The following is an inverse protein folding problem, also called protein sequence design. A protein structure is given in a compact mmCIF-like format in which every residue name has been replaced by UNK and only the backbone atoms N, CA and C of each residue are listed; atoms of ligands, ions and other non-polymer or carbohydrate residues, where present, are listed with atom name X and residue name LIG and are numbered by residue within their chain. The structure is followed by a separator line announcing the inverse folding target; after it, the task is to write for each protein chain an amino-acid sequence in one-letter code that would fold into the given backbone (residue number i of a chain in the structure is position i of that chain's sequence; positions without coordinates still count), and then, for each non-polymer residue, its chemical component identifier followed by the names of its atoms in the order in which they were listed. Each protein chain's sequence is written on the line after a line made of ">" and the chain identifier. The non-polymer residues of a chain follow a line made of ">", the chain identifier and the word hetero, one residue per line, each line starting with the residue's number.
data_IF_815166251942
#
_entry.id   IF_815166251942
#
_cell.length_a   1.000
_cell.length_b   1.000
_cell.length_c   1.000
_cell.angle_alpha   90.00
_cell.angle_beta   90.00
_cell.angle_gamma   90.00
#
_symmetry.space_group_name_H-M   'P 1'
#
loop_
_entity.id
_entity.type
_entity.pdbx_description
1 polymer ?
#
# COMPACT_ATOMS: atom_id res chain seq x y z
N UNK A 1 -13.62 35.16 -1.38
CA UNK A 1 -13.37 34.98 -3.29
C UNK A 1 -12.04 33.86 -3.57
N UNK A 2 -10.82 34.73 -2.99
CA UNK A 2 -9.73 33.82 -3.55
C UNK A 2 -9.30 32.36 -3.21
N UNK A 3 -10.11 31.98 -1.40
CA UNK A 3 -10.16 30.74 -0.80
C UNK A 3 -11.00 29.67 -0.95
N UNK A 4 -11.99 30.06 -1.73
CA UNK A 4 -13.26 29.11 -2.08
C UNK A 4 -12.69 28.71 -3.44
N UNK A 5 -11.83 29.71 -4.56
CA UNK A 5 -11.26 29.19 -5.69
C UNK A 5 -10.74 27.66 -5.72
N UNK A 6 -9.60 27.82 -4.65
CA UNK A 6 -8.50 27.35 -4.70
C UNK A 6 -9.05 25.98 -3.66
N UNK A 7 -9.91 26.35 -2.48
CA UNK A 7 -10.96 25.10 -1.91
C UNK A 7 -11.36 23.53 -2.78
N UNK A 8 -12.28 23.93 -4.31
CA UNK A 8 -12.47 22.99 -4.89
C UNK A 8 -11.75 22.05 -5.68
N UNK A 9 -10.75 22.49 -6.37
CA UNK A 9 -9.71 21.69 -7.04
C UNK A 9 -9.03 20.67 -5.56
N UNK A 10 -8.73 21.39 -4.69
CA UNK A 10 -8.29 20.46 -3.47
C UNK A 10 -9.29 19.53 -3.38
N UNK A 11 -10.27 19.79 -2.72
CA UNK A 11 -11.35 18.55 -2.33
C UNK A 11 -11.46 17.44 -3.87
N UNK A 12 -11.28 18.09 -4.68
CA UNK A 12 -11.46 16.73 -6.08
C UNK A 12 -10.43 16.34 -6.10
N UNK A 13 -9.31 16.56 -5.59
CA UNK A 13 -7.97 15.78 -5.63
C UNK A 13 -7.97 14.76 -4.79
N UNK A 14 -8.21 15.37 -3.65
CA UNK A 14 -8.39 14.39 -2.43
C UNK A 14 -9.49 13.39 -2.88
N UNK A 15 -10.66 13.53 -3.27
CA UNK A 15 -11.86 12.28 -3.34
C UNK A 15 -11.07 11.30 -4.22
N UNK A 16 -10.62 11.72 -5.54
CA UNK A 16 -9.59 11.09 -6.53
C UNK A 16 -8.60 10.41 -5.93
N UNK A 17 -8.25 10.83 -4.98
CA UNK A 17 -6.99 9.89 -4.59
C UNK A 17 -7.74 8.97 -3.05
N UNK A 18 -8.79 9.74 -2.56
CA UNK A 18 -9.14 8.53 -1.75
C UNK A 18 -10.14 6.95 -2.71
N UNK A 19 -11.06 7.90 -4.55
CA UNK A 19 -11.32 6.70 -5.15
C UNK A 19 -10.19 5.81 -5.50
N UNK A 20 -9.34 6.10 -5.90
CA UNK A 20 -8.36 5.26 -6.44
C UNK A 20 -7.49 4.60 -5.23
N UNK A 21 -7.38 4.89 -4.05
CA UNK A 21 -6.89 4.06 -3.29
C UNK A 21 -7.99 3.08 -2.47
N UNK A 22 -9.43 3.32 -2.60
CA UNK A 22 -9.87 2.16 -2.23
C UNK A 22 -10.22 1.25 -3.93
N UNK A 23 -9.92 1.37 -5.03
CA UNK A 23 -10.08 0.65 -5.85
C UNK A 23 -8.53 -0.04 -6.30
N UNK A 24 -8.07 0.48 -5.75
CA UNK A 24 -6.25 -0.24 -5.81
C UNK A 24 -6.40 -0.87 -4.82
N UNK A 25 -6.75 -0.90 -3.67
CA UNK A 25 -7.01 -1.90 -2.49
C UNK A 25 -7.93 -2.98 -3.00
N UNK A 26 -9.39 -2.87 -3.51
CA UNK A 26 -9.79 -3.82 -3.45
C UNK A 26 -9.04 -4.63 -4.90
N UNK A 27 -8.61 -4.46 -5.88
CA UNK A 27 -8.09 -4.79 -7.03
C UNK A 27 -7.17 -5.76 -6.06
N UNK A 28 -6.17 -4.91 -5.42
CA UNK A 28 -4.90 -6.45 -5.13
C UNK A 28 -5.37 -7.36 -4.24
N UNK A 29 -6.45 -6.85 -2.89
CA UNK A 29 -7.01 -8.20 -2.62
C UNK A 29 -7.72 -9.37 -3.03
N UNK A 30 -8.45 -8.68 -4.22
CA UNK A 30 -8.72 -9.79 -5.30
C UNK A 30 -7.66 -10.47 -6.19
N UNK A 31 -6.50 -10.03 -7.06
CA UNK A 31 -5.48 -10.28 -6.89
C UNK A 31 -4.83 -11.17 -6.31
N UNK A 32 -4.71 -10.69 -4.90
CA UNK A 32 -3.68 -11.51 -4.24
C UNK A 32 -4.58 -13.24 -3.83
N UNK A 33 -5.87 -12.80 -3.66
CA UNK A 33 -6.21 -13.83 -3.28
C UNK A 33 -6.31 -14.48 -4.85
N UNK A 34 -6.60 -14.64 -5.78
CA UNK A 34 -6.49 -15.22 -6.82
C UNK A 34 -5.74 -15.75 -7.54
N UNK A 35 -4.23 -15.57 -6.72
CA UNK A 35 -2.94 -16.05 -7.00
C UNK A 35 -2.53 -16.89 -5.92
N UNK A 36 -3.48 -17.12 -4.70
CA UNK A 36 -3.25 -18.23 -3.67
C UNK A 36 -2.36 -17.52 -3.27
N UNK A 37 -1.78 -15.68 -2.15
CA UNK A 37 -0.70 -15.57 -1.65
C UNK A 37 -1.36 -15.50 -0.57
N UNK A 38 -1.78 -16.73 0.16
CA UNK A 38 -1.78 -16.64 1.65
C UNK A 38 -1.58 -18.26 1.37
N UNK A 39 -0.56 -19.05 1.34
CA UNK A 39 0.16 -20.42 1.71
C UNK A 39 1.42 -20.52 2.62
N UNK A 40 1.71 -19.12 2.60
CA UNK A 40 2.62 -18.60 3.61
C UNK A 40 2.18 -18.15 4.97
N UNK A 41 2.67 -17.63 6.18
CA UNK A 41 2.28 -16.69 6.94
C UNK A 41 2.58 -15.36 6.93
N UNK A 42 3.72 -15.29 6.13
CA UNK A 42 4.22 -13.86 5.68
C UNK A 42 3.29 -13.08 4.53
N UNK A 43 2.92 -14.36 3.74
CA UNK A 43 2.27 -13.77 2.65
C UNK A 43 0.69 -13.19 3.09
N UNK A 44 0.28 -13.36 4.29
CA UNK A 44 -0.74 -13.07 4.93
C UNK A 44 -0.81 -11.70 5.48
N UNK A 45 0.20 -11.14 5.95
CA UNK A 45 0.78 -9.69 5.92
C UNK A 45 -0.34 -8.57 5.26
N UNK A 46 0.27 -8.68 4.04
CA UNK A 46 -0.38 -7.82 2.55
C UNK A 46 -1.90 -8.02 2.64
N UNK A 47 -2.35 -8.98 2.88
CA UNK A 47 -3.92 -9.68 2.86
C UNK A 47 -4.37 -8.43 4.18
N UNK A 48 -3.86 -9.09 5.33
CA UNK A 48 -4.45 -8.24 6.47
C UNK A 48 -4.42 -6.92 6.27
N UNK A 49 -3.14 -6.27 6.34
CA UNK A 49 -3.13 -4.89 5.78
C UNK A 49 -3.79 -4.49 4.58
N UNK A 50 -4.44 -4.66 3.74
CA UNK A 50 -5.47 -4.61 3.13
C UNK A 50 -6.89 -4.44 3.52
N UNK A 51 -7.30 -5.21 4.12
CA UNK A 51 -8.52 -5.32 4.46
C UNK A 51 -8.66 -4.78 5.88
N UNK A 52 -7.47 -4.57 7.11
CA UNK A 52 -7.65 -2.81 7.49
C UNK A 52 -7.75 -1.75 7.24
N UNK A 53 -6.93 -1.95 6.18
CA UNK A 53 -7.13 -0.30 5.34
C UNK A 53 -8.34 -0.18 4.83
N UNK A 54 -9.06 -1.06 4.17
CA UNK A 54 -10.55 -0.99 3.43
C UNK A 54 -11.44 -0.75 4.76
N UNK A 55 -11.66 -1.55 5.38
CA UNK A 55 -12.12 -1.47 7.26
C UNK A 55 -12.28 0.21 7.64
N UNK A 56 -10.87 1.11 8.15
CA UNK A 56 -10.86 2.08 8.47
C UNK A 56 -11.19 3.09 7.46
N UNK A 57 -10.62 3.13 6.18
CA UNK A 57 -11.13 3.48 5.12
C UNK A 57 -12.65 3.84 4.81
N UNK A 58 -13.35 2.42 5.05
CA UNK A 58 -14.89 2.59 5.22
C UNK A 58 -15.31 3.50 6.19
N UNK A 59 -14.94 2.91 7.88
CA UNK A 59 -15.58 3.68 8.65
C UNK A 59 -14.70 5.43 8.41
N UNK A 60 -13.94 5.77 7.98
CA UNK A 60 -13.69 6.62 7.73
C UNK A 60 -14.22 7.92 6.61
N UNK A 61 -14.75 7.56 5.51
CA UNK A 61 -15.92 7.83 5.01
C UNK A 61 -17.18 8.23 5.17
N UNK A 62 -17.31 7.38 6.08
CA UNK A 62 -18.61 7.64 7.02
C UNK A 62 -18.47 8.64 7.82
N UNK A 63 -17.45 8.57 8.79
CA UNK A 63 -17.08 9.59 10.23
C UNK A 63 -15.78 9.61 9.35
N UNK A 64 -15.33 11.36 9.52
CA UNK A 64 -14.26 11.63 8.93
C UNK A 64 -13.84 12.51 10.77
N UNK A 65 -13.19 11.77 11.23
CA UNK A 65 -12.18 12.07 12.61
C UNK A 65 -10.89 12.47 12.61
N UNK A 66 -10.28 12.62 13.32
CA UNK A 66 -8.63 13.06 13.69
C UNK A 66 -7.74 11.62 14.06
N UNK A 67 -8.88 10.87 15.28
CA UNK A 67 -8.11 9.35 14.74
C UNK A 67 -8.42 8.81 13.64
N UNK A 68 -9.27 8.83 13.14
CA UNK A 68 -9.41 8.01 11.73
C UNK A 68 -8.54 8.19 10.67
N UNK A 69 -7.98 9.61 10.63
CA UNK A 69 -6.64 10.12 9.70
C UNK A 69 -5.87 9.74 10.18
N UNK A 70 -5.56 9.32 11.79
CA UNK A 70 -4.23 8.64 12.35
C UNK A 70 -4.06 7.45 12.14
N UNK A 71 -4.80 6.91 11.94
CA UNK A 71 -4.97 5.22 11.92
C UNK A 71 -4.44 5.32 10.62
N UNK A 72 -5.58 5.46 9.32
CA UNK A 72 -4.89 5.64 8.55
C UNK A 72 -3.72 5.97 7.89
N UNK A 73 -2.67 6.98 8.45
CA UNK A 73 -1.60 7.54 8.07
C UNK A 73 -0.22 6.28 8.20
N UNK A 74 -1.08 5.63 10.11
CA UNK A 74 -0.22 4.49 10.39
C UNK A 74 -0.18 2.98 9.84
N UNK A 75 -1.34 3.10 8.92
CA UNK A 75 -1.51 1.68 7.92
C UNK A 75 -1.10 2.40 6.66
N UNK A 76 -0.82 3.34 6.34
CA UNK A 76 -0.20 3.56 4.65
C UNK A 76 1.36 3.48 4.75
N UNK A 77 2.21 3.68 6.44
CA UNK A 77 3.08 3.32 6.60
C UNK A 77 3.29 1.90 6.84
N UNK A 78 2.62 0.85 7.38
CA UNK A 78 2.69 -0.27 7.28
C UNK A 78 2.43 -0.59 5.59
N UNK A 79 1.76 -0.19 4.81
CA UNK A 79 1.89 -0.58 4.06
C UNK A 79 2.95 -0.49 2.98
N UNK A 80 3.80 0.80 3.36
CA UNK A 80 5.29 1.02 2.89
C UNK A 80 6.11 0.35 3.25
N UNK A 81 6.21 -0.09 4.65
CA UNK A 81 6.98 -1.36 5.44
C UNK A 81 7.16 -2.73 4.62
N UNK A 82 5.58 -2.66 4.67
CA UNK A 82 4.84 -4.29 3.63
C UNK A 82 5.78 -4.42 2.82
N UNK A 83 5.60 -3.41 1.56
CA UNK A 83 6.33 -3.30 0.24
C UNK A 83 7.47 -3.73 0.14
N UNK A 84 8.47 -3.42 1.27
CA UNK A 84 10.09 -3.04 1.08
C UNK A 84 10.08 -4.49 1.87
N UNK A 85 9.47 -5.08 2.45
CA UNK A 85 9.73 -6.25 2.91
C UNK A 85 9.96 -7.32 1.90
N UNK A 86 7.95 -6.94 1.36
CA UNK A 86 7.50 -7.57 0.32
C UNK A 86 9.14 -8.09 -0.96
N UNK A 87 9.94 -7.18 -1.19
CA UNK A 87 10.84 -7.29 -2.20
C UNK A 87 11.81 -7.70 -1.73
N UNK A 88 12.06 -7.85 -0.71
CA UNK A 88 13.30 -8.57 -0.04
C UNK A 88 12.86 -10.08 0.29
N UNK A 89 11.51 -10.80 0.33
CA UNK A 89 11.39 -11.79 0.26
C UNK A 89 10.89 -12.61 -1.29
N UNK A 90 10.24 -11.46 -1.93
CA UNK A 90 10.03 -12.25 -3.28
C UNK A 90 11.53 -12.06 -4.42
N UNK A 91 12.62 -11.41 -4.29
CA UNK A 91 14.14 -11.29 -4.29
C UNK A 91 14.80 -12.59 -3.80
N UNK A 92 14.46 -13.16 -2.63
CA UNK A 92 15.28 -14.02 -1.78
C UNK A 92 14.48 -15.79 -2.30
N UNK A 93 13.26 -15.68 -2.30
CA UNK A 93 12.56 -16.81 -3.49
C UNK A 93 12.91 -17.02 -4.81
N UNK A 94 13.01 -15.72 -5.79
CA UNK A 94 13.75 -16.08 -7.02
C UNK A 94 14.90 -16.06 -7.22
N UNK A 95 16.01 -15.95 -6.15
CA UNK A 95 17.14 -16.30 -6.06
C UNK A 95 17.21 -17.55 -5.73
N UNK A 96 16.73 -18.02 -5.27
CA UNK A 96 16.24 -19.75 -4.48
C UNK A 96 15.66 -20.54 -5.95
N UNK A 97 14.93 -20.11 -6.35
CA UNK A 97 14.68 -21.10 -7.90
C UNK A 97 15.33 -20.77 -8.68
N UNK A 98 16.10 -19.77 -9.34
CA UNK A 98 17.12 -19.42 -9.79
C UNK A 98 18.87 -20.33 -9.65
N UNK A 99 18.95 -20.49 -8.64
CA UNK A 99 19.64 -21.71 -7.77
C UNK A 99 19.32 -22.53 -7.72
N UNK A 100 18.27 -23.06 -7.98
CA UNK A 100 17.79 -24.48 -8.22
C UNK A 100 17.74 -24.98 -9.78
N UNK A 101 17.52 -24.22 -10.36
CA UNK A 101 18.20 -24.24 -12.07
C UNK A 101 19.56 -24.17 -12.76
N UNK A 102 20.18 -23.17 -12.00
CA UNK A 102 22.05 -23.37 -11.86
C UNK A 102 22.66 -22.62 -10.88
N UNK A 103 22.97 -23.96 -9.79
CA UNK A 103 24.05 -23.52 -8.77
C UNK A 103 24.92 -22.66 -8.76
N UNK A 104 25.32 -22.56 -9.75
CA UNK A 104 26.67 -21.80 -10.28
C UNK A 104 26.57 -20.10 -10.30
N UNK A 105 25.25 -19.87 -10.33
CA UNK A 105 24.76 -18.26 -10.49
C UNK A 105 25.29 -17.28 -8.94
N UNK A 106 26.06 -16.32 -9.42
CA UNK A 106 26.74 -15.53 -8.22
C UNK A 106 26.54 -14.24 -8.20
N UNK A 107 26.63 -13.09 -7.16
CA UNK A 107 27.06 -12.22 -7.57
C UNK A 107 25.56 -11.04 -8.20
N UNK A 108 26.01 -10.58 -9.28
CA UNK A 108 26.02 -9.52 -9.99
C UNK A 108 24.68 -10.03 -11.08
N UNK A 109 25.22 -11.73 -11.83
CA UNK A 109 24.72 -12.57 -12.88
C UNK A 109 23.23 -13.33 -12.25
N UNK A 110 23.49 -13.75 -10.76
CA UNK A 110 22.52 -14.40 -9.87
C UNK A 110 21.16 -12.76 -9.76
N UNK A 111 21.45 -11.95 -9.52
CA UNK A 111 20.50 -10.57 -9.04
C UNK A 111 19.70 -10.37 -10.39
N UNK A 112 20.38 -9.95 -11.43
CA UNK A 112 19.57 -10.06 -12.66
C UNK A 112 19.24 -10.84 -13.44
N UNK A 113 19.41 -12.26 -13.28
CA UNK A 113 18.59 -13.33 -13.38
C UNK A 113 17.26 -13.33 -12.44
N UNK A 114 17.42 -13.33 -11.05
CA UNK A 114 16.37 -13.32 -10.48
C UNK A 114 15.19 -12.01 -10.43
N UNK A 115 15.86 -11.02 -10.79
CA UNK A 115 15.00 -9.54 -10.75
C UNK A 115 14.19 -9.66 -12.71
N UNK A 116 15.13 -10.07 -13.41
CA UNK A 116 14.40 -10.27 -14.86
C UNK A 116 13.59 -12.04 -14.70
N UNK A 117 13.31 -12.45 -13.42
CA UNK A 117 12.95 -13.68 -13.08
C UNK A 117 11.51 -13.31 -13.16
N UNK A 118 10.03 -13.78 -13.78
CA UNK A 118 9.13 -13.73 -13.78
C UNK A 118 8.10 -14.25 -12.27
N UNK A 119 9.08 -15.07 -11.22
CA UNK A 119 8.63 -15.77 -10.25
C UNK A 119 9.39 -15.31 -9.20
N UNK A 120 9.01 -15.23 -7.55
CA UNK A 120 7.59 -14.53 -7.52
C UNK A 120 7.97 -13.10 -8.43
N UNK A 121 6.98 -12.44 -8.55
CA UNK A 121 6.22 -11.40 -9.21
C UNK A 121 6.95 -10.00 -8.24
N UNK A 122 7.29 -8.99 -8.32
CA UNK A 122 7.63 -7.95 -8.10
C UNK A 122 6.83 -6.68 -7.93
N UNK A 123 5.51 -7.11 -8.47
CA UNK A 123 4.21 -6.27 -8.60
C UNK A 123 3.57 -5.80 -7.64
N UNK A 124 3.42 -7.11 -7.12
CA UNK A 124 2.57 -6.73 -5.81
C UNK A 124 3.23 -6.23 -4.63
N UNK A 125 4.42 -6.17 -4.34
CA UNK A 125 5.25 -5.18 -3.21
C UNK A 125 5.13 -3.98 -3.72
N UNK A 126 5.64 -3.55 -4.93
CA UNK A 126 5.50 -2.27 -5.72
C UNK A 126 4.02 -1.51 -5.21
N UNK A 127 2.48 -2.48 -5.75
CA UNK A 127 1.70 -1.54 -5.42
C UNK A 127 1.27 -1.24 -3.85
N UNK A 128 1.74 -2.30 -3.07
CA UNK A 128 1.76 -2.29 -1.48
C UNK A 128 2.61 -0.57 -1.72
N UNK A 129 3.70 -0.19 -1.65
CA UNK A 129 4.06 0.59 -1.56
C UNK A 129 3.38 2.03 -2.81
N UNK A 130 2.57 1.79 -3.54
CA UNK A 130 1.79 2.73 -4.39
C UNK A 130 0.95 2.79 -3.83
N UNK A 131 0.02 2.13 -3.16
CA UNK A 131 -0.97 3.00 -1.92
C UNK A 131 -1.12 3.28 -1.04
N UNK A 132 0.10 2.80 0.18
CA UNK A 132 0.66 3.60 1.18
C UNK A 132 0.69 4.65 0.88
N UNK A 133 1.92 5.65 -0.28
CA UNK A 133 2.01 6.86 -0.93
C UNK A 133 0.91 7.67 -0.87
N UNK A 134 -0.10 6.89 -1.47
CA UNK A 134 -1.36 7.46 -2.05
C UNK A 134 -2.20 7.91 -1.29
N UNK A 135 -2.36 6.80 0.45
CA UNK A 135 -2.78 6.91 1.62
C UNK A 135 -1.97 8.02 2.32
N UNK A 136 -1.18 8.41 2.08
CA UNK A 136 -0.35 9.45 2.98
C UNK A 136 -0.73 10.60 2.29
N UNK A 137 -0.81 10.86 0.67
CA UNK A 137 -0.68 11.86 -0.10
C UNK A 137 -2.43 12.37 0.34
N UNK A 138 -3.31 11.17 0.07
CA UNK A 138 -4.59 11.73 0.93
C UNK A 138 -5.00 12.55 2.13
N UNK A 139 -4.12 11.96 2.83
CA UNK A 139 -4.00 12.15 4.54
C UNK A 139 -3.28 13.20 4.80
N UNK A 140 -2.51 13.87 3.59
CA UNK A 140 -1.92 15.07 4.50
C UNK A 140 -2.43 16.39 3.85
N UNK A 141 -2.44 17.30 5.57
CA UNK A 141 -3.15 18.09 6.29
C UNK A 141 -4.27 17.72 5.69
N UNK A 142 -5.06 17.03 6.17
CA UNK A 142 -6.79 16.62 5.91
C UNK A 142 -7.18 17.34 7.14
N UNK A 143 -8.50 18.07 6.64
CA UNK A 143 -8.95 19.13 7.18
C UNK A 143 -9.72 18.45 8.98
N UNK A 144 -9.87 17.11 8.62
CA UNK A 144 -10.59 16.60 10.19
C UNK A 144 -9.52 16.87 10.88
N UNK A 145 -8.08 16.72 10.58
CA UNK A 145 -7.05 17.01 11.86
C UNK A 145 -6.90 18.29 12.26
N UNK A 146 -7.05 19.00 11.54
CA UNK A 146 -7.55 21.21 12.15
C UNK A 146 -8.84 21.15 12.72
N UNK A 147 -10.07 20.49 12.73
CA UNK A 147 -11.26 21.02 13.07
C UNK A 147 -10.92 20.21 14.44
N UNK A 148 -10.06 19.24 14.95
CA UNK A 148 -10.00 18.55 15.83
C UNK A 148 -8.39 19.37 16.98
N UNK A 149 -7.90 19.72 16.22
CA UNK A 149 -6.99 20.95 16.93
C UNK A 149 -7.32 22.18 17.18
N UNK A 150 -8.59 22.40 16.54
CA UNK A 150 -9.59 24.02 17.18
C UNK A 150 -10.90 23.39 18.24
N UNK A 151 -10.60 22.38 18.17
CA UNK A 151 -11.95 21.58 19.27
C UNK A 151 -10.60 21.52 20.44
N UNK A 152 -9.65 21.40 20.55
CA UNK A 152 -8.86 21.01 21.51
C UNK A 152 -8.09 19.65 21.80
N UNK A 153 -8.91 18.51 21.14
CA UNK A 153 -8.71 17.22 20.75
C UNK A 153 -7.33 16.82 20.51
#
# INVERSE_FOLDING_TARGET
>A
MKNEKAATPLRTIRLALFSILLIGMLGSVIELILLSHYEDWRQWLPVILILLGLSVSGWHAVRSTALSVRLLQALFICFMASGFAGIYFHYQGGAEFKLESNPSLRGWALFWETIRGKVPPLLAPGVMMQLGLIGLAYTYKHPALNSAKERGE
#
